data_IF_861159110034
#
_entry.id   IF_861159110034
#
_cell.length_a   1.000
_cell.length_b   1.000
_cell.length_c   1.000
_cell.angle_alpha   90.00
_cell.angle_beta   90.00
_cell.angle_gamma   90.00
#
_symmetry.space_group_name_H-M   'P 1'
#
loop_
_entity.id
_entity.type
_entity.pdbx_description
1 polymer ?
#
# COMPACT_ATOMS: atom_id res chain seq x y z
N UNK A 1 0.68 -6.73 40.87
CA UNK A 1 -0.16 -7.53 39.27
C UNK A 1 1.00 -6.45 38.28
N UNK A 2 1.73 -7.15 37.59
CA UNK A 2 2.65 -6.33 36.66
C UNK A 2 1.62 -6.05 35.78
N UNK A 3 1.97 -4.67 34.66
CA UNK A 3 0.97 -4.24 33.95
C UNK A 3 1.83 -5.01 32.46
N UNK A 4 0.46 -5.36 31.82
CA UNK A 4 0.59 -5.65 30.47
C UNK A 4 1.42 -4.99 29.40
N UNK A 5 2.33 -5.63 29.36
CA UNK A 5 4.13 -5.08 28.53
C UNK A 5 3.23 -4.96 27.12
N UNK A 6 2.90 -3.74 26.81
CA UNK A 6 3.00 -4.20 25.02
C UNK A 6 2.13 -2.68 23.93
N UNK A 7 2.28 -1.61 24.26
CA UNK A 7 1.12 -0.66 23.76
C UNK A 7 2.05 0.62 23.33
N UNK A 8 3.49 1.48 24.30
CA UNK A 8 3.47 2.60 24.34
C UNK A 8 5.16 2.62 23.59
N UNK A 9 5.56 1.72 23.33
CA UNK A 9 6.90 1.37 22.72
C UNK A 9 7.08 1.79 21.18
N UNK A 10 8.02 2.77 21.06
CA UNK A 10 8.14 2.47 19.00
C UNK A 10 8.29 1.04 18.49
N UNK A 11 7.78 0.50 17.85
CA UNK A 11 8.64 -0.77 17.05
C UNK A 11 9.55 -0.87 16.64
N UNK A 12 10.16 -2.28 17.14
CA UNK A 12 11.43 -2.43 16.61
C UNK A 12 12.34 -1.80 15.36
N UNK A 13 12.75 -1.45 15.09
CA UNK A 13 13.88 -1.67 13.77
C UNK A 13 14.10 -2.72 12.88
N UNK A 14 13.32 -2.60 12.01
CA UNK A 14 13.81 -4.10 11.37
C UNK A 14 15.53 -4.22 11.52
N UNK A 15 15.81 -5.33 11.47
CA UNK A 15 17.68 -5.86 11.38
C UNK A 15 18.41 -5.25 10.36
N UNK A 16 17.26 -5.10 8.61
CA UNK A 16 18.56 -4.30 7.73
C UNK A 16 18.87 -2.70 8.29
N UNK A 17 17.61 -2.45 8.80
CA UNK A 17 17.87 -0.61 9.05
C UNK A 17 18.56 -0.79 9.99
N UNK A 18 18.98 -1.39 11.26
CA UNK A 18 19.90 -1.55 12.33
C UNK A 18 21.52 -1.40 11.64
N UNK A 19 21.35 -2.90 11.06
CA UNK A 19 22.62 -2.66 9.86
C UNK A 19 23.09 -1.79 9.19
N UNK A 20 22.45 -0.97 8.26
CA UNK A 20 22.87 -0.22 7.44
C UNK A 20 23.24 1.03 8.49
N UNK A 21 22.37 1.59 9.61
CA UNK A 21 22.47 2.65 10.42
C UNK A 21 24.10 2.36 11.01
N UNK A 22 25.37 1.04 11.23
CA UNK A 22 26.25 0.57 12.09
C UNK A 22 25.76 -0.05 13.19
N UNK A 23 24.78 -0.41 13.48
CA UNK A 23 24.42 -0.72 14.84
C UNK A 23 24.23 -0.01 16.22
N UNK A 24 23.94 1.25 16.36
CA UNK A 24 23.98 2.46 17.21
C UNK A 24 24.08 1.93 18.21
N UNK A 25 23.14 0.87 18.62
CA UNK A 25 22.37 0.06 19.83
C UNK A 25 23.85 -1.06 20.64
N UNK A 26 24.72 -1.61 19.78
CA UNK A 26 25.80 -2.76 20.01
C UNK A 26 25.43 -4.01 20.36
N UNK A 27 23.85 -4.05 20.65
CA UNK A 27 23.32 -5.20 20.70
C UNK A 27 23.14 -6.20 20.08
N UNK A 28 23.67 -7.22 19.56
CA UNK A 28 23.21 -8.52 19.23
C UNK A 28 22.10 -8.34 18.12
N UNK A 29 22.46 -8.76 16.91
CA UNK A 29 21.12 -8.83 15.56
C UNK A 29 20.43 -9.76 15.23
N UNK A 30 19.04 -9.70 15.49
CA UNK A 30 18.14 -11.08 15.23
C UNK A 30 18.83 -11.29 13.79
N UNK A 31 19.28 -12.71 13.39
CA UNK A 31 19.74 -13.03 12.73
C UNK A 31 19.00 -14.08 11.89
N UNK A 32 18.10 -14.64 12.77
CA UNK A 32 16.81 -15.71 12.43
C UNK A 32 15.57 -14.14 12.10
N UNK A 33 15.75 -13.16 11.50
CA UNK A 33 14.04 -12.50 11.30
C UNK A 33 14.09 -12.93 9.67
N UNK A 34 12.67 -12.95 9.42
CA UNK A 34 12.04 -13.93 8.41
C UNK A 34 12.86 -13.15 7.33
N UNK A 35 12.85 -13.62 6.17
CA UNK A 35 13.52 -13.11 4.80
C UNK A 35 12.34 -13.19 3.83
N UNK A 36 11.68 -12.10 3.41
CA UNK A 36 10.60 -12.15 2.42
C UNK A 36 10.87 -11.94 0.95
N UNK A 37 10.64 -13.03 0.37
CA UNK A 37 11.48 -12.89 -1.02
C UNK A 37 10.27 -11.94 -1.97
N UNK A 38 11.19 -10.67 -2.68
CA UNK A 38 10.38 -9.41 -3.58
C UNK A 38 10.05 -10.57 -4.95
N UNK A 39 8.54 -10.20 -5.25
CA UNK A 39 8.22 -10.45 -6.52
C UNK A 39 8.37 -9.61 -7.79
N UNK A 40 9.06 -10.30 -8.79
CA UNK A 40 8.93 -9.03 -9.74
C UNK A 40 8.20 -8.71 -10.71
N UNK A 41 6.35 -8.93 -10.54
CA UNK A 41 5.55 -8.67 -11.06
C UNK A 41 4.57 -9.92 -10.91
N UNK A 42 3.05 -9.67 -10.85
CA UNK A 42 1.70 -10.44 -10.69
C UNK A 42 0.92 -9.96 -11.60
N UNK A 43 -0.19 -11.01 -12.25
CA UNK A 43 -1.22 -9.99 -12.92
C UNK A 43 -1.97 -9.86 -11.72
N UNK A 44 -3.12 -8.69 -12.63
CA UNK A 44 -4.18 -8.52 -11.12
C UNK A 44 -5.22 -10.17 -11.27
N UNK A 45 -6.25 -10.38 -10.21
CA UNK A 45 -7.15 -11.27 -10.12
C UNK A 45 -8.04 -11.50 -11.45
N UNK A 46 -8.13 -12.28 -11.61
CA UNK A 46 -8.94 -12.44 -13.06
C UNK A 46 -10.35 -11.97 -12.92
N UNK A 47 -10.81 -11.99 -12.16
CA UNK A 47 -12.36 -11.38 -11.55
C UNK A 47 -12.30 -10.02 -11.79
N UNK A 48 -11.26 -9.42 -11.89
CA UNK A 48 -10.99 -8.02 -12.18
C UNK A 48 -11.85 -7.25 -13.32
N UNK A 49 -11.81 -8.51 -14.62
CA UNK A 49 -12.02 -8.53 -16.33
C UNK A 49 -13.20 -9.05 -16.45
N UNK A 50 -14.17 -9.40 -15.58
CA UNK A 50 -15.11 -10.24 -15.80
C UNK A 50 -16.31 -9.17 -15.78
N UNK A 51 -17.56 -9.43 -16.14
CA UNK A 51 -18.46 -8.32 -16.82
C UNK A 51 -18.63 -7.40 -15.87
N UNK A 52 -19.18 -8.04 -14.76
CA UNK A 52 -19.57 -6.50 -13.42
C UNK A 52 -17.90 -6.13 -12.91
N UNK A 53 -16.87 -6.35 -13.70
CA UNK A 53 -15.63 -6.53 -12.59
C UNK A 53 -15.49 -5.06 -12.49
N UNK A 54 -14.01 -5.05 -12.07
CA UNK A 54 -13.64 -3.97 -11.44
C UNK A 54 -12.41 -3.08 -12.48
N UNK A 55 -12.64 -2.51 -13.69
CA UNK A 55 -11.52 -1.87 -14.10
C UNK A 55 -10.83 -1.02 -13.63
N UNK A 56 -11.06 -0.23 -12.43
CA UNK A 56 -10.03 0.85 -12.02
C UNK A 56 -9.22 0.06 -10.75
N UNK A 57 -9.57 -0.90 -10.45
CA UNK A 57 -8.78 -1.80 -9.90
C UNK A 57 -7.62 -2.53 -10.25
N UNK A 58 -7.87 -3.02 -11.68
CA UNK A 58 -7.19 -3.67 -12.25
C UNK A 58 -5.74 -2.91 -12.89
N UNK A 59 -6.62 -1.77 -13.29
CA UNK A 59 -5.48 -0.41 -13.85
C UNK A 59 -4.44 -0.19 -12.46
N UNK A 60 -5.04 0.14 -11.25
CA UNK A 60 -4.22 0.52 -9.74
C UNK A 60 -3.32 -0.74 -9.63
N UNK A 61 -3.77 -2.30 -10.06
CA UNK A 61 -3.10 -3.05 -9.38
C UNK A 61 -1.79 -3.24 -10.61
N UNK A 62 -2.09 -2.75 -11.52
CA UNK A 62 -0.32 -3.10 -13.17
C UNK A 62 -0.03 -1.86 -12.32
N UNK A 63 -0.46 -0.37 -11.97
CA UNK A 63 0.31 0.88 -12.19
C UNK A 63 1.52 0.25 -10.40
N UNK A 64 0.29 -0.07 -9.08
CA UNK A 64 1.09 -0.25 -8.00
C UNK A 64 2.15 -1.73 -8.03
N UNK A 65 1.82 -2.63 -8.62
CA UNK A 65 2.89 -3.53 -8.82
C UNK A 65 3.92 -3.54 -9.58
N UNK A 66 4.28 -2.66 -10.84
CA UNK A 66 5.08 -2.02 -11.69
C UNK A 66 6.33 -1.30 -10.84
N UNK A 67 5.61 -0.22 -9.88
CA UNK A 67 6.52 0.02 -9.40
C UNK A 67 7.25 -0.66 -8.32
N UNK A 68 6.03 -1.21 -7.33
CA UNK A 68 6.61 -1.73 -6.03
C UNK A 68 7.43 -2.97 -6.23
N UNK A 69 7.18 -3.47 -7.36
CA UNK A 69 8.08 -4.98 -8.07
C UNK A 69 9.56 -3.87 -8.51
N UNK A 70 9.37 -2.85 -9.13
CA UNK A 70 11.22 -2.30 -9.54
C UNK A 70 11.42 -2.14 -8.62
N UNK A 71 10.89 -1.72 -7.26
CA UNK A 71 11.96 -1.38 -6.03
C UNK A 71 12.07 -2.20 -5.41
N UNK A 72 11.59 -3.66 -5.58
CA UNK A 72 12.04 -4.73 -4.86
C UNK A 72 11.12 -4.78 -3.44
N UNK A 73 10.11 -4.08 -3.61
CA UNK A 73 9.25 -3.86 -1.96
C UNK A 73 8.20 -4.49 -2.11
N UNK A 74 7.43 -5.17 -3.58
CA UNK A 74 6.83 -6.00 -2.89
C UNK A 74 6.69 -7.44 -3.00
N UNK A 75 6.16 -8.38 -1.62
CA UNK A 75 6.60 -9.56 -1.07
C UNK A 75 4.94 -10.27 -1.46
N UNK A 76 4.88 -11.51 -2.37
CA UNK A 76 3.58 -12.79 -1.82
C UNK A 76 2.68 -12.42 -0.82
N UNK A 77 3.50 -11.59 0.09
CA UNK A 77 2.66 -11.83 2.11
C UNK A 77 1.72 -10.61 1.11
N UNK A 78 1.87 -9.49 0.52
CA UNK A 78 1.46 -8.38 0.55
C UNK A 78 0.21 -8.46 -0.72
N UNK A 79 -0.14 -9.36 -1.14
CA UNK A 79 -0.74 -9.36 -2.81
C UNK A 79 -2.17 -9.22 -1.94
N UNK A 80 -2.50 -9.76 -0.85
CA UNK A 80 -3.97 -9.53 -0.24
C UNK A 80 -4.47 -8.15 0.17
N UNK A 81 -3.07 -7.41 0.35
CA UNK A 81 -3.35 -5.87 0.92
C UNK A 81 -3.12 -5.25 0.15
N UNK A 82 -2.93 -5.49 -1.38
CA UNK A 82 -3.20 -5.09 -2.67
C UNK A 82 -3.89 -5.20 -2.92
N UNK A 83 -4.22 -6.04 -3.20
CA UNK A 83 -6.14 -6.09 -3.76
C UNK A 83 -7.20 -5.36 -3.13
N UNK A 84 -7.03 -5.83 -2.01
CA UNK A 84 -7.88 -5.16 -0.93
C UNK A 84 -7.75 -2.97 -1.25
N UNK A 85 -6.68 -3.03 -1.40
CA UNK A 85 -6.34 -1.73 -1.63
C UNK A 85 -6.83 -1.04 -3.33
N UNK A 86 -6.85 -1.78 -4.10
CA UNK A 86 -7.07 -2.09 -5.44
C UNK A 86 -8.72 -1.82 -5.20
N UNK A 87 -9.59 -2.73 -5.07
CA UNK A 87 -11.07 -3.00 -4.54
C UNK A 87 -11.50 -1.47 -4.25
N UNK A 88 -10.79 -1.22 -3.03
CA UNK A 88 -11.31 -0.09 -2.08
C UNK A 88 -10.95 1.03 -3.06
N UNK A 89 -9.75 1.17 -4.34
CA UNK A 89 -9.91 2.43 -5.11
C UNK A 89 -11.20 2.71 -6.35
N UNK A 90 -11.46 1.21 -6.37
CA UNK A 90 -12.51 0.98 -7.45
C UNK A 90 -13.99 1.68 -6.79
N UNK A 91 -14.53 1.33 -5.63
CA UNK A 91 -15.90 1.64 -5.08
C UNK A 91 -15.62 2.87 -4.80
N UNK A 92 -14.71 3.31 -3.98
CA UNK A 92 -14.28 5.28 -3.88
C UNK A 92 -14.19 6.27 -4.83
N UNK A 93 -14.21 5.92 -6.26
CA UNK A 93 -13.87 6.15 -7.42
C UNK A 93 -15.65 5.99 -7.66
N UNK A 94 -16.05 4.78 -7.74
CA UNK A 94 -17.51 4.60 -7.90
C UNK A 94 -18.45 5.49 -7.19
N UNK A 95 -18.36 5.72 -5.80
CA UNK A 95 -18.68 6.59 -4.97
C UNK A 95 -18.76 8.26 -5.07
N UNK A 96 -17.45 8.66 -5.37
CA UNK A 96 -17.36 9.98 -5.96
C UNK A 96 -17.25 10.04 -7.07
N UNK A 97 -18.14 9.41 -8.43
CA UNK A 97 -18.92 9.90 -9.68
C UNK A 97 -20.39 9.94 -9.17
N UNK A 98 -20.77 9.04 -8.11
CA UNK A 98 -22.69 8.83 -7.98
C UNK A 98 -22.77 9.67 -7.76
N UNK A 99 -21.84 10.40 -6.37
CA UNK A 99 -21.51 11.72 -5.37
C UNK A 99 -21.57 13.13 -6.39
N UNK A 100 -20.99 12.95 -7.02
CA UNK A 100 -20.89 14.34 -8.48
C UNK A 100 -22.49 14.02 -9.03
N UNK A 101 -22.90 13.30 -9.72
CA UNK A 101 -24.01 13.15 -10.24
C UNK A 101 -25.53 13.30 -9.65
N UNK A 102 -25.52 12.59 -8.45
CA UNK A 102 -26.56 12.94 -7.92
C UNK A 102 -26.55 14.08 -6.41
N UNK A 103 -25.40 14.61 -6.32
CA UNK A 103 -25.03 15.68 -4.96
C UNK A 103 -25.06 15.48 -3.82
N UNK A 104 -25.28 15.82 -2.82
CA UNK A 104 -24.84 15.17 -1.48
C UNK A 104 -26.01 14.92 -0.43
N UNK A 105 -27.08 14.89 -1.40
CA UNK A 105 -28.42 14.42 -0.72
C UNK A 105 -29.32 13.83 -2.32
N UNK A 106 -30.23 13.06 -1.70
CA UNK A 106 -31.00 12.54 -2.88
C UNK A 106 -32.33 12.28 -2.09
N UNK A 107 -33.55 12.24 -2.97
CA UNK A 107 -34.93 11.71 -2.84
C UNK A 107 -34.63 10.39 -1.98
N UNK A 108 -35.54 10.69 -0.54
CA UNK A 108 -35.40 8.86 0.01
C UNK A 108 -37.02 8.32 -0.34
N UNK A 109 -37.15 7.16 0.31
CA UNK A 109 -38.50 6.75 -0.08
C UNK A 109 -39.74 7.29 -0.28
N UNK A 110 -39.53 8.24 0.92
CA UNK A 110 -41.13 8.68 1.54
C UNK A 110 -40.97 10.42 0.89
N UNK A 111 -39.83 10.56 -0.15
CA UNK A 111 -39.97 11.77 -0.82
C UNK A 111 -39.61 12.86 -0.39
N UNK A 112 -38.81 12.78 0.64
CA UNK A 112 -38.37 13.43 1.56
C UNK A 112 -36.55 14.16 1.06
N UNK A 113 -36.17 14.58 1.23
CA UNK A 113 -34.84 15.08 1.30
C UNK A 113 -33.71 14.36 2.25
N UNK A 114 -33.41 13.41 1.72
CA UNK A 114 -32.25 12.88 3.08
C UNK A 114 -30.39 12.80 2.38
N UNK A 115 -29.39 12.35 3.16
CA UNK A 115 -28.55 12.27 3.08
C UNK A 115 -28.16 11.52 2.05
N UNK A 116 -26.84 11.39 1.08
CA UNK A 116 -26.72 10.95 -0.15
C UNK A 116 -25.80 9.35 0.65
N UNK A 117 -26.15 8.42 0.28
CA UNK A 117 -25.22 6.91 1.35
C UNK A 117 -23.90 7.04 0.80
N UNK A 118 -24.22 7.61 -0.54
CA UNK A 118 -22.50 7.36 -0.90
C UNK A 118 -21.50 7.96 -0.50
N UNK A 119 -21.74 8.56 0.29
CA UNK A 119 -21.03 9.96 1.43
C UNK A 119 -20.53 9.00 2.24
N UNK A 120 -21.47 7.80 3.17
CA UNK A 120 -20.45 7.04 3.85
C UNK A 120 -19.65 5.92 3.00
N UNK A 121 -20.40 5.22 2.12
CA UNK A 121 -19.39 4.41 1.24
C UNK A 121 -17.78 5.07 0.88
N UNK A 122 -18.15 6.12 -0.05
CA UNK A 122 -16.85 7.34 0.06
C UNK A 122 -16.15 7.02 1.15
N UNK A 123 -16.54 7.26 2.27
CA UNK A 123 -15.61 7.86 3.57
C UNK A 123 -15.26 6.46 4.22
N UNK A 124 -15.82 4.90 4.23
CA UNK A 124 -15.31 3.83 4.38
C UNK A 124 -13.76 3.17 3.73
N UNK A 125 -14.40 3.85 2.12
CA UNK A 125 -13.07 3.54 1.25
C UNK A 125 -12.00 4.31 1.40
N UNK A 126 -12.05 5.50 1.20
CA UNK A 126 -10.53 6.37 1.65
C UNK A 126 -10.22 5.89 2.91
N UNK A 127 -10.96 5.84 3.84
CA UNK A 127 -10.27 5.22 5.05
C UNK A 127 -9.41 3.42 4.99
N UNK A 128 -9.67 2.84 4.07
CA UNK A 128 -9.27 1.13 3.99
C UNK A 128 -8.19 1.67 3.10
N UNK A 129 -8.52 2.67 2.10
CA UNK A 129 -7.24 3.19 1.20
C UNK A 129 -6.32 3.13 1.66
N UNK A 130 -6.49 4.57 2.80
CA UNK A 130 -5.46 5.02 3.86
C UNK A 130 -5.00 3.87 4.62
N UNK A 131 -5.77 2.87 4.84
CA UNK A 131 -4.97 1.76 6.01
C UNK A 131 -4.01 1.20 5.11
N UNK A 132 -4.65 0.17 4.02
CA UNK A 132 -4.05 -0.57 3.11
C UNK A 132 -2.88 0.20 2.28
N UNK A 133 -2.76 1.40 1.69
CA UNK A 133 -1.97 2.06 1.43
C UNK A 133 -0.24 2.28 2.13
N UNK A 134 -0.70 2.55 3.82
CA UNK A 134 0.41 2.74 4.26
C UNK A 134 1.37 1.48 4.79
N UNK A 135 0.08 0.69 4.46
CA UNK A 135 0.99 -0.46 5.11
C UNK A 135 1.78 -1.08 3.04
N UNK A 136 1.41 -0.87 2.22
CA UNK A 136 1.94 -0.98 1.01
C UNK A 136 3.65 0.40 0.62
N UNK A 137 3.47 1.77 1.32
CA UNK A 137 4.00 2.24 1.73
C UNK A 137 4.00 3.02 0.32
N UNK A 138 2.69 3.68 0.27
CA UNK A 138 2.01 4.04 -1.01
C UNK A 138 2.40 5.78 -0.40
N UNK A 139 2.23 6.07 0.95
CA UNK A 139 1.98 7.43 0.86
C UNK A 139 3.63 7.99 1.60
N UNK A 140 4.02 8.69 2.14
CA UNK A 140 5.34 9.60 1.57
C UNK A 140 6.09 9.26 2.83
N UNK A 141 5.02 9.17 4.35
CA UNK A 141 5.40 9.12 5.32
C UNK A 141 5.82 7.54 5.77
N UNK A 142 4.91 6.51 5.14
CA UNK A 142 4.97 5.25 5.14
C UNK A 142 6.66 4.79 4.34
N UNK A 143 6.69 5.29 2.75
CA UNK A 143 7.85 5.01 2.08
C UNK A 143 9.14 5.49 2.37
N UNK A 144 9.36 6.70 3.59
CA UNK A 144 10.39 6.40 4.40
C UNK A 144 10.51 6.07 5.17
N UNK A 145 9.76 4.46 5.67
CA UNK A 145 9.95 3.47 6.47
C UNK A 145 10.55 2.40 5.09
N UNK A 146 10.19 2.30 4.06
CA UNK A 146 10.63 1.17 3.52
C UNK A 146 12.16 1.82 3.02
N UNK A 147 12.44 3.34 2.98
CA UNK A 147 13.80 3.37 1.97
C UNK A 147 15.13 2.47 2.96
N UNK A 148 14.72 1.54 3.91
CA UNK A 148 15.80 1.19 4.66
C UNK A 148 16.05 -0.52 4.68
N UNK A 149 14.48 -1.09 3.64
CA UNK A 149 14.23 -1.80 3.36
C UNK A 149 14.46 -2.53 1.95
N UNK A 150 14.55 -1.57 1.20
CA UNK A 150 14.78 -1.81 -0.41
C UNK A 150 16.24 -2.13 -0.54
N UNK A 151 16.80 -2.72 -0.42
CA UNK A 151 18.00 -3.19 -0.38
C UNK A 151 18.69 -2.24 -1.78
N UNK A 152 19.69 -1.50 -1.43
CA UNK A 152 19.71 -0.61 -2.58
C UNK A 152 20.99 -1.56 -3.63
N UNK A 153 20.23 -2.12 -4.75
CA UNK A 153 21.10 -2.41 -5.58
C UNK A 153 21.50 -1.19 -6.30
N UNK A 154 23.07 -0.31 -6.33
CA UNK A 154 23.69 0.21 -6.86
C UNK A 154 23.01 0.27 -8.33
N UNK A 155 22.36 0.84 -8.76
CA UNK A 155 21.88 0.93 -10.08
C UNK A 155 23.14 1.41 -10.68
N UNK A 156 24.34 0.88 -11.42
CA UNK A 156 25.52 0.83 -12.13
C UNK A 156 25.07 1.54 -13.01
N UNK A 157 24.82 2.51 -13.30
CA UNK A 157 24.36 3.89 -14.31
C UNK A 157 25.86 3.16 -15.99
N UNK A 158 24.99 2.54 -17.12
CA UNK A 158 25.97 2.19 -17.67
C UNK A 158 26.37 3.25 -18.24
N UNK A 159 26.29 4.80 -18.49
CA UNK A 159 26.51 5.73 -18.54
C UNK A 159 27.71 6.13 -17.61
N UNK A 160 28.03 6.21 -16.55
CA UNK A 160 29.07 6.10 -15.54
C UNK A 160 30.43 5.51 -16.26
N UNK A 161 30.19 4.94 -17.08
CA UNK A 161 31.49 3.83 -17.79
C UNK A 161 31.79 4.03 -18.90
N UNK A 162 31.11 5.36 -19.42
CA UNK A 162 31.84 5.46 -20.58
C UNK A 162 32.27 7.13 -20.57
N UNK A 163 32.30 7.55 -19.70
CA UNK A 163 33.44 8.66 -19.28
C UNK A 163 34.85 8.94 -18.29
N UNK A 164 34.82 7.40 -18.57
CA UNK A 164 36.15 7.16 -17.53
C UNK A 164 36.55 6.00 -17.91
N UNK A 165 36.96 5.99 -19.60
CA UNK A 165 37.56 4.97 -20.35
C UNK A 165 37.90 5.87 -21.48
#
# INVERSE_FOLDING_TARGET
MAGTAGRSGRRPKPTARKELAGNPSKRALNKEEPVFTPIKGVAPPDWFSEDDGLPMAAVMWELTTKELCGQGLLCVTDLAVLERWCVAYEFWRRAVKNIAREGLTITGAMGGKIKNPELTAKKEQESEMSSTGSMLGLDPSSRQRLIGLAGQKKTSNPFLKMINS
#
